data_IF_221069106494
#
_entry.id   IF_221069106494
#
_cell.length_a   1.000
_cell.length_b   1.000
_cell.length_c   1.000
_cell.angle_alpha   90.00
_cell.angle_beta   90.00
_cell.angle_gamma   90.00
#
_symmetry.space_group_name_H-M   'P 1'
#
loop_
_entity.id
_entity.type
_entity.pdbx_description
1 polymer ?
#
# COMPACT_ATOMS: atom_id res chain seq x y z
N UNK A 1 10.50 7.41 -4.56
CA UNK A 1 10.41 6.59 -3.23
C UNK A 1 11.83 5.80 -3.58
N UNK A 2 11.92 5.60 -2.21
CA UNK A 2 13.02 4.46 -2.51
C UNK A 2 12.84 3.21 -2.01
N UNK A 3 12.01 2.45 -2.75
CA UNK A 3 11.56 1.10 -3.04
C UNK A 3 12.50 -0.13 -2.40
N UNK A 4 13.87 0.43 -2.70
CA UNK A 4 15.55 -0.89 -2.16
C UNK A 4 15.54 -0.54 -0.64
N UNK A 5 15.64 0.79 -0.17
CA UNK A 5 16.07 1.00 1.06
C UNK A 5 14.47 0.79 2.20
N UNK A 6 13.34 0.54 1.52
CA UNK A 6 12.57 0.26 2.39
C UNK A 6 11.94 -1.22 2.59
N UNK A 7 12.41 -1.73 1.46
CA UNK A 7 12.25 -2.95 1.27
C UNK A 7 13.58 -3.75 2.85
N UNK A 8 14.97 -3.42 2.15
CA UNK A 8 16.14 -3.44 3.05
C UNK A 8 15.47 -3.21 4.59
N UNK A 9 14.93 -2.32 5.12
CA UNK A 9 14.37 -2.28 6.67
C UNK A 9 13.16 -2.78 6.72
N UNK A 10 12.80 -3.34 5.91
CA UNK A 10 11.53 -4.27 6.45
C UNK A 10 12.31 -5.68 6.57
N UNK A 11 12.70 -5.71 5.89
CA UNK A 11 14.12 -7.28 5.78
C UNK A 11 14.76 -7.20 7.54
N UNK A 12 15.31 -6.20 7.86
CA UNK A 12 15.57 -6.37 8.66
C UNK A 12 14.59 -6.38 10.20
N UNK A 13 14.10 -6.27 10.01
CA UNK A 13 12.63 -6.29 11.15
C UNK A 13 11.72 -7.56 10.72
N UNK A 14 11.90 -8.11 10.12
CA UNK A 14 11.23 -9.92 9.36
C UNK A 14 11.57 -10.63 10.81
N UNK A 15 10.32 -11.27 11.12
CA UNK A 15 10.19 -11.79 12.23
C UNK A 15 9.61 -13.44 11.96
N UNK A 16 10.15 -14.60 11.52
CA UNK A 16 9.57 -15.55 11.25
C UNK A 16 8.19 -16.17 11.98
N UNK A 17 8.94 -16.20 13.19
CA UNK A 17 7.77 -16.80 13.84
C UNK A 17 6.65 -16.37 13.98
N UNK A 18 5.89 -14.41 13.80
CA UNK A 18 5.13 -14.01 13.81
C UNK A 18 4.46 -14.21 12.29
N UNK A 19 5.52 -14.53 11.04
CA UNK A 19 5.10 -15.18 10.22
C UNK A 19 3.72 -15.74 9.86
N UNK A 20 4.33 -17.03 10.28
CA UNK A 20 3.35 -18.08 10.18
C UNK A 20 2.19 -18.33 10.96
N UNK A 21 1.64 -17.25 11.76
CA UNK A 21 0.06 -17.30 12.13
C UNK A 21 -0.56 -16.52 10.86
N UNK A 22 0.12 -15.06 10.49
CA UNK A 22 -0.13 -14.13 9.89
C UNK A 22 -0.71 -15.02 8.23
N UNK A 23 0.28 -15.74 7.46
CA UNK A 23 0.24 -16.31 6.66
C UNK A 23 -1.01 -17.66 6.78
N UNK A 24 -0.98 -18.04 7.65
CA UNK A 24 -2.44 -19.26 8.13
C UNK A 24 -3.41 -18.23 8.06
N UNK A 25 -3.74 -17.20 9.11
CA UNK A 25 -4.97 -16.37 8.52
C UNK A 25 -5.11 -15.84 7.40
N UNK A 26 -4.32 -15.76 6.82
CA UNK A 26 -4.68 -15.02 5.21
C UNK A 26 -4.61 -16.93 4.04
N UNK A 27 -5.08 -17.66 4.46
CA UNK A 27 -4.88 -18.89 3.78
C UNK A 27 -3.79 -19.47 3.18
N UNK A 28 -2.65 -18.81 3.34
CA UNK A 28 -1.09 -19.02 3.04
C UNK A 28 -1.44 -18.40 1.61
N UNK A 29 -2.00 -17.60 0.74
CA UNK A 29 -2.11 -16.50 0.04
C UNK A 29 -1.02 -15.79 -0.47
N UNK A 30 -0.41 -15.75 0.68
CA UNK A 30 0.86 -14.54 0.86
C UNK A 30 1.86 -15.04 1.65
N UNK A 31 3.27 -14.09 1.17
CA UNK A 31 4.13 -14.91 2.28
C UNK A 31 4.32 -13.18 2.78
N UNK A 32 4.84 -13.13 4.23
CA UNK A 32 4.92 -12.14 5.57
C UNK A 32 6.55 -12.39 6.15
N UNK A 33 7.28 -11.03 6.23
CA UNK A 33 7.91 -11.16 6.80
C UNK A 33 7.42 -11.08 8.48
N UNK A 34 6.72 -11.18 8.94
CA UNK A 34 5.91 -11.46 10.30
C UNK A 34 6.16 -9.75 10.74
N UNK A 35 5.82 -8.37 10.20
CA UNK A 35 5.76 -7.37 10.93
C UNK A 35 4.05 -7.10 11.09
N UNK A 36 3.74 -6.49 11.99
CA UNK A 36 2.61 -6.44 12.25
C UNK A 36 2.36 -4.59 11.69
N UNK A 37 1.01 -4.10 11.54
CA UNK A 37 0.18 -2.95 10.78
C UNK A 37 0.91 -1.91 11.38
N UNK A 38 1.22 -1.48 12.67
CA UNK A 38 1.35 -0.54 13.69
C UNK A 38 3.04 -0.66 13.81
N UNK A 39 3.60 -1.64 13.40
CA UNK A 39 5.27 -1.37 13.38
C UNK A 39 5.66 -0.99 12.20
N UNK A 40 4.57 -1.33 11.08
CA UNK A 40 5.06 -1.60 9.31
C UNK A 40 4.74 0.28 9.60
N UNK A 41 3.60 0.52 9.85
CA UNK A 41 3.13 2.01 9.78
C UNK A 41 4.59 3.32 10.58
N UNK A 42 5.16 2.50 11.77
CA UNK A 42 6.07 3.31 12.31
C UNK A 42 7.54 3.27 11.17
N UNK A 43 7.82 1.75 10.71
CA UNK A 43 8.99 1.64 9.67
C UNK A 43 8.83 2.59 8.64
N UNK A 44 7.95 2.97 8.07
CA UNK A 44 7.55 3.18 6.66
C UNK A 44 7.54 4.80 6.93
N UNK A 45 6.84 5.62 8.16
CA UNK A 45 6.72 7.05 8.12
C UNK A 45 7.77 8.17 7.98
N UNK A 46 9.42 7.10 8.07
CA UNK A 46 10.14 8.32 7.87
C UNK A 46 10.42 8.49 6.49
N UNK A 47 10.29 7.45 6.09
CA UNK A 47 9.70 7.34 3.71
C UNK A 47 8.87 8.34 3.43
N UNK A 48 7.79 8.19 4.24
CA UNK A 48 6.61 8.99 3.27
C UNK A 48 6.65 10.28 4.10
N UNK A 49 7.60 11.14 5.17
CA UNK A 49 7.35 11.89 5.68
C UNK A 49 7.12 13.59 4.88
N UNK A 50 8.18 13.25 3.43
CA UNK A 50 7.62 14.32 2.74
C UNK A 50 6.70 14.26 1.20
N UNK A 51 6.60 12.80 1.39
CA UNK A 51 6.46 12.58 0.09
C UNK A 51 5.07 13.24 -0.77
N UNK A 52 4.10 13.75 0.17
CA UNK A 52 2.86 14.97 -0.49
C UNK A 52 3.96 15.68 -1.19
N UNK A 53 4.69 16.14 -0.95
CA UNK A 53 4.95 17.05 -1.93
C UNK A 53 5.42 17.20 -2.69
N UNK A 54 5.47 16.16 -3.35
CA UNK A 54 5.85 15.18 -4.61
C UNK A 54 4.82 14.33 -5.44
N UNK A 55 5.02 14.64 -6.91
CA UNK A 55 3.94 13.81 -7.46
C UNK A 55 3.73 11.85 -7.00
N UNK A 56 2.80 11.91 -7.25
CA UNK A 56 2.54 9.92 -6.92
C UNK A 56 3.73 9.30 -7.92
N UNK A 57 4.59 8.44 -7.12
CA UNK A 57 5.84 7.76 -7.48
C UNK A 57 4.57 6.73 -7.94
N UNK A 58 4.42 6.11 -9.19
CA UNK A 58 3.81 4.83 -9.31
C UNK A 58 4.79 3.37 -9.84
N UNK A 59 5.74 3.94 -10.12
CA UNK A 59 6.64 2.74 -9.83
C UNK A 59 7.31 2.58 -8.61
N UNK A 60 7.15 3.03 -7.30
CA UNK A 60 7.17 2.81 -6.45
C UNK A 60 6.02 1.55 -5.85
N UNK A 61 5.32 2.00 -5.92
CA UNK A 61 3.71 1.30 -5.87
C UNK A 61 3.24 0.27 -6.69
N UNK A 62 4.51 0.26 -7.88
CA UNK A 62 4.08 -0.81 -9.01
C UNK A 62 4.94 -2.20 -7.96
N UNK A 63 6.53 -1.77 -7.81
CA UNK A 63 7.19 -2.59 -7.08
C UNK A 63 6.74 -3.34 -5.89
N UNK A 64 6.33 -2.56 -4.83
CA UNK A 64 6.00 -3.15 -3.77
C UNK A 64 4.80 -3.85 -4.50
N UNK A 65 3.68 -3.97 -5.14
CA UNK A 65 2.53 -4.71 -5.42
C UNK A 65 3.01 -5.56 -6.08
N UNK A 66 4.57 -6.00 -6.92
CA UNK A 66 4.97 -7.37 -7.59
C UNK A 66 5.46 -7.62 -6.42
N UNK A 67 6.31 -7.59 -5.11
CA UNK A 67 6.70 -8.20 -3.97
C UNK A 67 5.81 -8.88 -3.71
N UNK A 68 6.26 -10.35 -3.52
CA UNK A 68 5.93 -11.48 -2.90
C UNK A 68 5.22 -11.30 -1.28
N UNK A 69 5.92 -10.30 -0.55
CA UNK A 69 5.81 -9.90 0.76
C UNK A 69 4.44 -9.15 0.97
N UNK A 70 3.18 -9.64 1.80
CA UNK A 70 2.22 -8.87 1.80
C UNK A 70 2.32 -7.52 2.71
N UNK A 71 3.34 -7.24 3.88
CA UNK A 71 3.37 -5.93 4.08
C UNK A 71 4.25 -4.82 2.95
N UNK A 72 4.76 -5.26 1.47
CA UNK A 72 5.30 -4.15 0.59
C UNK A 72 3.57 -3.70 -0.07
N UNK A 73 2.52 -4.63 -0.05
CA UNK A 73 1.45 -4.08 -0.80
C UNK A 73 0.74 -3.29 0.71
N UNK A 74 1.16 -3.37 1.63
CA UNK A 74 0.31 -2.69 2.96
C UNK A 74 1.11 -1.63 2.96
N UNK A 75 2.37 -1.54 3.08
CA UNK A 75 3.21 0.03 2.62
C UNK A 75 2.55 1.40 1.74
N UNK A 76 2.21 -0.05 0.37
CA UNK A 76 1.83 0.91 -0.92
C UNK A 76 0.39 1.59 -0.13
N UNK A 77 -0.37 0.86 0.01
CA UNK A 77 -1.65 1.24 0.67
C UNK A 77 -1.47 2.44 1.53
N UNK A 78 -0.87 2.62 2.43
CA UNK A 78 -0.24 3.38 3.26
C UNK A 78 0.37 5.04 2.64
N UNK A 79 1.19 4.68 1.87
CA UNK A 79 1.62 5.66 0.84
C UNK A 79 0.80 6.49 -0.06
N UNK A 80 -0.56 5.40 -0.63
CA UNK A 80 -1.37 5.94 -1.69
C UNK A 80 -2.45 7.05 -0.75
N UNK A 81 -2.65 6.36 0.76
CA UNK A 81 -3.49 7.06 1.61
C UNK A 81 -2.60 8.51 1.87
N UNK A 82 -1.19 8.71 1.67
CA UNK A 82 -0.73 9.90 2.58
C UNK A 82 -0.44 10.36 1.17
N UNK A 83 -0.96 10.08 -0.42
CA UNK A 83 -0.45 10.96 -1.87
C UNK A 83 -2.04 10.79 -1.96
N UNK A 84 -2.92 11.34 -1.03
CA UNK A 84 -4.97 10.93 -1.55
C UNK A 84 -4.89 12.31 -2.38
N UNK A 85 -3.95 13.21 -2.01
CA UNK A 85 -4.93 14.84 -2.49
C UNK A 85 -4.44 15.00 -3.93
N UNK A 86 -3.49 14.25 -4.33
CA UNK A 86 -2.87 14.00 -5.59
C UNK A 86 -3.24 13.34 -6.32
N UNK A 87 -4.05 12.57 -6.52
CA UNK A 87 -4.83 11.42 -7.07
C UNK A 87 -6.19 12.11 -7.13
N UNK A 88 -6.27 11.78 -8.72
CA UNK A 88 -7.20 12.36 -9.57
C UNK A 88 -7.94 11.10 -10.46
N UNK A 89 -8.97 11.58 -10.67
CA UNK A 89 -10.08 10.67 -11.99
C UNK A 89 -9.16 9.74 -12.81
N UNK A 90 -8.16 10.45 -13.74
CA UNK A 90 -7.34 9.65 -14.64
C UNK A 90 -6.53 8.22 -13.58
N UNK A 91 -6.54 8.48 -12.45
CA UNK A 91 -5.74 7.65 -11.70
C UNK A 91 -6.27 6.18 -11.48
N UNK A 92 -7.58 5.95 -11.14
CA UNK A 92 -8.89 5.32 -11.53
C UNK A 92 -8.48 4.10 -11.68
N UNK A 93 -8.15 4.11 -13.08
CA UNK A 93 -7.81 2.73 -13.47
C UNK A 93 -7.12 2.01 -12.92
N UNK A 94 -5.59 2.74 -12.58
CA UNK A 94 -4.64 2.08 -11.95
C UNK A 94 -4.98 1.51 -10.66
N UNK A 95 -5.87 2.23 -9.48
CA UNK A 95 -6.29 2.14 -8.52
C UNK A 95 -7.22 0.34 -8.60
N UNK A 96 -7.82 0.44 -9.94
CA UNK A 96 -8.24 -0.66 -10.34
C UNK A 96 -8.06 -2.13 -10.42
N UNK A 97 -6.63 -1.75 -11.28
CA UNK A 97 -5.62 -2.88 -11.58
C UNK A 97 -5.33 -3.65 -10.15
N UNK A 98 -5.17 -2.58 -9.21
CA UNK A 98 -4.40 -3.14 -7.79
C UNK A 98 -5.80 -3.89 -7.22
N UNK A 99 -6.76 -3.26 -7.29
CA UNK A 99 -7.64 -4.09 -6.94
C UNK A 99 -7.58 -5.68 -6.79
N UNK A 100 -7.43 -5.88 -8.73
CA UNK A 100 -7.47 -7.09 -9.33
C UNK A 100 -6.88 -8.18 -9.02
N UNK A 101 -5.47 -7.56 -9.03
CA UNK A 101 -4.11 -7.96 -8.34
C UNK A 101 -3.77 -8.49 -7.23
N UNK A 102 -3.59 -9.48 -6.75
CA UNK A 102 -3.28 -9.64 -5.26
C UNK A 102 -4.48 -9.38 -4.41
N UNK A 103 -5.48 -9.51 -4.77
CA UNK A 103 -7.40 -9.57 -4.04
C UNK A 103 -7.28 -9.96 -2.93
N UNK A 104 -7.45 -8.88 -1.77
CA UNK A 104 -7.91 -9.87 -0.26
C UNK A 104 -9.17 -9.21 0.38
N UNK A 105 -9.92 -9.51 0.63
CA UNK A 105 -10.91 -8.10 1.38
C UNK A 105 -10.13 -7.06 2.04
N UNK A 106 -8.90 -7.30 2.76
CA UNK A 106 -8.10 -6.38 3.50
C UNK A 106 -7.66 -5.14 2.66
N UNK A 107 -7.15 -5.14 1.36
CA UNK A 107 -6.60 -4.42 0.44
C UNK A 107 -7.46 -3.89 -0.85
N UNK A 108 -8.42 -4.72 -0.75
CA UNK A 108 -10.01 -4.09 -1.58
C UNK A 108 -10.33 -2.78 -1.06
N UNK A 109 -10.83 -3.16 0.46
CA UNK A 109 -11.96 -2.66 1.11
C UNK A 109 -11.24 -0.89 1.03
N UNK A 110 -9.46 -0.84 1.33
CA UNK A 110 -8.76 0.30 1.06
C UNK A 110 -9.05 0.94 0.02
N UNK A 111 -8.56 0.40 -1.36
CA UNK A 111 -8.34 0.66 -2.59
C UNK A 111 -9.63 1.26 -2.77
N UNK A 112 -11.16 0.53 -2.75
CA UNK A 112 -12.24 0.99 -2.51
C UNK A 112 -12.68 2.33 -2.58
N UNK A 113 -11.98 2.65 -0.65
CA UNK A 113 -12.61 4.11 -0.03
C UNK A 113 -11.70 5.12 -0.69
N UNK A 114 -10.43 4.53 -1.04
CA UNK A 114 -9.74 6.30 -2.23
C UNK A 114 -10.18 6.16 -3.49
N UNK A 115 -10.37 4.88 -4.27
CA UNK A 115 -11.30 5.35 -5.09
C UNK A 115 -12.62 6.28 -4.96
N UNK A 116 -13.11 5.82 -3.68
CA UNK A 116 -14.68 6.71 -3.55
C UNK A 116 -14.82 8.33 -3.08
N UNK A 117 -14.14 8.38 -2.74
CA UNK A 117 -13.23 9.60 -1.85
C UNK A 117 -12.49 10.26 -3.28
N UNK A 118 -12.11 10.00 -4.41
CA UNK A 118 -11.64 10.37 -5.63
C UNK A 118 -12.98 11.39 -6.07
N UNK A 119 -13.54 10.12 -6.37
CA UNK A 119 -15.33 10.28 -7.10
C UNK A 119 -15.94 11.48 -6.30
N UNK A 120 -16.19 11.10 -5.35
CA UNK A 120 -16.83 12.26 -4.25
C UNK A 120 -16.33 13.92 -4.84
N UNK A 121 -15.33 13.59 -4.42
CA UNK A 121 -14.11 15.39 -4.47
C UNK A 121 -14.52 15.90 -5.80
N UNK A 122 -14.34 15.02 -6.82
CA UNK A 122 -14.41 15.70 -8.43
C UNK A 122 -16.05 15.86 -8.92
N UNK A 123 -16.75 15.08 -8.09
CA UNK A 123 -18.33 15.27 -7.97
C UNK A 123 -18.56 16.60 -7.51
N UNK A 124 -17.89 16.90 -6.34
CA UNK A 124 -18.08 18.18 -5.67
C UNK A 124 -17.90 19.52 -6.19
N UNK A 125 -16.54 19.08 -6.78
CA UNK A 125 -15.78 20.07 -7.86
C UNK A 125 -16.90 20.54 -9.02
N UNK A 126 -17.81 19.57 -9.50
CA UNK A 126 -18.55 19.54 -10.97
C UNK A 126 -19.75 20.14 -10.47
N UNK A 127 -19.86 20.62 -10.03
CA UNK A 127 -21.53 20.78 -9.07
C UNK A 127 -21.06 21.96 -8.59
#
# INVERSE_FOLDING_TARGET
>A
MDYPALLAVLQQHANPERAVPMQAYMKHRFVYFGIGKPELARLCRPFFKDAAKQPVDWDFVRRCWDDPHRELQYAALEYLKKMQQHLTPQDIPRLQTLITEKSWWDSADVLDRIVGDIALRYTELNT
#
